data_IF_034716686640
#
_entry.id   IF_034716686640
#
_cell.length_a   1.000
_cell.length_b   1.000
_cell.length_c   1.000
_cell.angle_alpha   90.00
_cell.angle_beta   90.00
_cell.angle_gamma   90.00
#
_symmetry.space_group_name_H-M   'P 1'
#
loop_
_entity.id
_entity.type
_entity.pdbx_description
1 polymer ?
#
# COMPACT_ATOMS: atom_id res chain seq x y z
N UNK A 1 -11.81 46.43 11.88
CA UNK A 1 -12.39 44.75 11.88
C UNK A 1 -11.76 43.85 11.42
N UNK A 2 -10.75 43.39 12.10
CA UNK A 2 -10.40 41.70 11.48
C UNK A 2 -11.33 40.68 11.95
N UNK A 3 -11.09 40.24 10.36
CA UNK A 3 -12.17 38.75 10.19
C UNK A 3 -11.22 37.83 11.24
N UNK A 4 -11.78 37.33 12.05
CA UNK A 4 -10.91 35.85 12.37
C UNK A 4 -10.71 35.09 11.29
N UNK A 5 -9.32 34.47 11.47
CA UNK A 5 -8.99 33.31 10.89
C UNK A 5 -9.47 32.22 11.24
N UNK A 6 -10.50 31.58 10.45
CA UNK A 6 -11.20 30.61 11.43
C UNK A 6 -9.86 28.97 10.63
N UNK A 7 -8.49 28.50 11.75
CA UNK A 7 -8.20 27.75 11.77
C UNK A 7 -8.66 26.56 11.27
N UNK A 8 -8.99 25.39 10.67
CA UNK A 8 -10.10 24.57 10.22
C UNK A 8 -8.64 23.52 10.66
N UNK A 9 -8.80 23.04 12.13
CA UNK A 9 -8.11 21.99 12.42
C UNK A 9 -8.37 20.90 11.66
N UNK A 10 -7.22 20.32 11.00
CA UNK A 10 -7.88 18.94 10.40
C UNK A 10 -7.90 17.97 11.33
N UNK A 11 -8.89 16.69 10.96
CA UNK A 11 -9.62 15.78 11.56
C UNK A 11 -7.88 15.11 12.20
N UNK A 12 -8.04 14.35 13.51
CA UNK A 12 -6.86 13.48 13.99
C UNK A 12 -6.70 12.67 12.59
N UNK A 13 -5.41 12.49 12.44
CA UNK A 13 -4.77 11.49 10.84
C UNK A 13 -5.50 9.99 11.60
N UNK A 14 -6.08 9.54 10.64
CA UNK A 14 -6.51 7.67 10.93
C UNK A 14 -5.31 7.11 10.62
N UNK A 15 -4.97 5.86 11.58
CA UNK A 15 -3.97 5.14 11.44
C UNK A 15 -4.11 4.48 10.60
N UNK A 16 -2.96 4.23 9.40
CA UNK A 16 -2.53 3.68 8.26
C UNK A 16 -2.26 2.60 8.46
N UNK A 17 -3.11 1.39 8.29
CA UNK A 17 -2.44 -0.04 8.02
C UNK A 17 -1.67 -0.26 6.59
N UNK A 18 -0.48 -0.86 6.53
CA UNK A 18 0.62 -0.97 5.89
C UNK A 18 0.76 -2.20 5.67
N UNK A 19 0.81 -2.91 4.42
CA UNK A 19 1.44 -4.47 4.57
C UNK A 19 2.25 -4.25 3.15
N UNK A 20 3.48 -4.98 3.91
CA UNK A 20 4.42 -5.04 2.84
C UNK A 20 4.86 -6.23 2.67
N UNK A 21 4.70 -6.69 1.66
CA UNK A 21 4.98 -8.28 0.80
C UNK A 21 6.27 -8.08 0.46
N UNK A 22 7.44 -8.84 0.60
CA UNK A 22 8.72 -9.04 1.14
C UNK A 22 9.78 -9.71 1.31
N UNK A 23 10.53 -10.85 0.74
CA UNK A 23 11.21 -11.82 1.04
C UNK A 23 12.26 -11.45 1.47
N UNK A 24 13.37 -10.49 1.46
CA UNK A 24 14.40 -10.03 1.74
C UNK A 24 14.37 -9.54 3.47
N UNK A 25 14.79 -10.71 4.06
CA UNK A 25 15.03 -9.94 5.64
C UNK A 25 15.43 -8.68 5.69
N UNK A 26 16.40 -8.51 4.99
CA UNK A 26 17.26 -6.93 5.13
C UNK A 26 16.33 -5.71 4.90
N UNK A 27 15.84 -6.02 3.59
CA UNK A 27 14.89 -4.91 3.18
C UNK A 27 13.46 -4.45 4.41
N UNK A 28 13.30 -5.80 4.86
CA UNK A 28 11.77 -5.81 5.45
C UNK A 28 11.89 -5.25 7.11
N UNK A 29 13.61 -5.04 7.31
CA UNK A 29 14.13 -4.96 8.52
C UNK A 29 14.38 -3.42 8.41
N UNK A 30 14.91 -2.42 7.44
CA UNK A 30 14.74 -1.33 7.33
C UNK A 30 13.66 -0.55 6.52
N UNK A 31 12.88 -1.38 5.77
CA UNK A 31 11.43 -0.66 5.45
C UNK A 31 10.61 -0.37 7.42
N UNK A 32 10.91 -1.28 7.86
CA UNK A 32 10.02 -1.36 9.49
C UNK A 32 10.83 0.01 10.20
N UNK A 33 12.08 -0.28 10.30
CA UNK A 33 12.52 1.09 10.68
C UNK A 33 12.53 2.50 10.34
N UNK A 34 12.43 2.51 8.87
CA UNK A 34 11.83 3.96 8.10
C UNK A 34 10.56 4.32 8.20
N UNK A 35 9.77 3.12 8.56
CA UNK A 35 8.35 3.63 8.97
C UNK A 35 8.19 4.04 10.20
N UNK A 36 8.84 3.87 11.34
CA UNK A 36 9.09 3.66 12.72
C UNK A 36 9.65 5.60 13.06
N UNK A 37 10.55 5.46 12.09
CA UNK A 37 11.35 7.11 12.51
C UNK A 37 10.07 7.95 11.06
N UNK A 38 9.35 7.43 10.34
CA UNK A 38 8.05 8.65 10.19
C UNK A 38 7.21 8.89 10.63
N UNK A 39 7.36 8.00 12.00
CA UNK A 39 6.39 8.00 13.24
C UNK A 39 4.93 7.93 13.18
N UNK A 40 4.79 6.38 12.33
CA UNK A 40 3.81 5.63 12.08
C UNK A 40 4.27 4.22 12.24
N UNK A 41 4.14 4.41 13.52
CA UNK A 41 4.42 2.95 14.59
C UNK A 41 3.46 2.15 14.53
N UNK A 42 2.29 2.05 14.20
CA UNK A 42 0.77 1.16 14.38
C UNK A 42 0.52 1.35 12.71
N UNK A 43 -0.06 -0.32 12.35
CA UNK A 43 -0.47 -0.43 11.47
C UNK A 43 0.59 -0.58 10.49
N UNK A 44 1.95 -1.71 10.83
CA UNK A 44 2.63 -1.88 9.65
C UNK A 44 2.46 -3.61 10.05
N UNK A 45 2.41 -4.40 8.59
CA UNK A 45 2.58 -5.66 8.77
C UNK A 45 3.36 -6.42 7.65
N UNK A 46 4.08 -6.94 8.12
CA UNK A 46 4.98 -7.81 6.89
C UNK A 46 5.13 -9.19 6.44
N UNK A 47 4.84 -9.76 4.99
CA UNK A 47 4.81 -11.04 5.30
C UNK A 47 5.65 -11.07 4.12
N UNK A 48 6.58 -12.14 3.79
CA UNK A 48 7.58 -12.44 2.88
C UNK A 48 7.21 -13.71 1.71
N UNK A 49 6.05 -13.64 1.45
CA UNK A 49 5.41 -14.45 0.88
C UNK A 49 4.49 -14.00 -0.14
N UNK A 50 4.01 -14.58 -1.63
CA UNK A 50 2.80 -13.95 -2.24
C UNK A 50 1.76 -14.89 -1.81
N UNK A 51 1.73 -16.03 -1.07
CA UNK A 51 0.27 -17.02 -0.70
C UNK A 51 0.22 -16.19 0.73
N UNK A 52 1.27 -16.11 1.65
CA UNK A 52 1.23 -15.06 2.52
C UNK A 52 0.44 -13.62 2.67
N UNK A 53 0.72 -13.13 1.23
CA UNK A 53 0.01 -11.65 1.50
C UNK A 53 -1.52 -12.09 0.78
N UNK A 54 -2.04 -13.15 0.27
CA UNK A 54 -3.06 -13.41 -0.10
C UNK A 54 -4.04 -13.57 0.98
N UNK A 55 -3.33 -14.66 1.80
CA UNK A 55 -4.13 -15.13 3.14
C UNK A 55 -4.44 -14.25 4.03
N UNK A 56 -3.38 -13.16 3.81
CA UNK A 56 -3.79 -12.08 4.84
C UNK A 56 -4.87 -10.81 4.59
N UNK A 57 -4.76 -10.40 2.93
CA UNK A 57 -5.96 -9.78 2.65
C UNK A 57 -7.12 -10.38 2.23
N UNK A 58 -7.45 -11.84 2.00
CA UNK A 58 -8.38 -12.49 2.16
C UNK A 58 -9.03 -13.42 3.77
N UNK A 59 -7.88 -12.40 5.16
CA UNK A 59 -8.10 -12.81 6.56
C UNK A 59 -8.48 -14.49 6.14
N UNK A 60 -7.70 -15.26 5.88
CA UNK A 60 -7.71 -16.46 5.95
C UNK A 60 -6.57 -17.04 7.05
N UNK A 61 -6.98 -18.49 7.25
CA UNK A 61 -5.43 -18.73 8.26
C UNK A 61 -5.24 -18.38 9.54
N UNK A 62 -4.23 -17.92 9.81
CA UNK A 62 -3.44 -17.14 11.15
C UNK A 62 -3.85 -16.01 10.68
N UNK A 63 -4.52 -15.62 9.66
CA UNK A 63 -4.72 -13.42 9.58
C UNK A 63 -6.44 -13.48 9.54
N UNK A 64 -6.45 -14.43 10.36
CA UNK A 64 -8.56 -14.09 10.04
C UNK A 64 -9.02 -12.75 10.88
N UNK A 65 -7.87 -12.38 12.10
CA UNK A 65 -8.50 -11.09 12.53
C UNK A 65 -7.00 -9.82 12.16
N UNK A 66 -6.76 -10.35 10.55
CA UNK A 66 -6.09 -8.80 10.27
C UNK A 66 -6.71 -7.62 9.63
N UNK A 67 -6.39 -6.76 10.40
CA UNK A 67 -6.79 -5.32 9.31
C UNK A 67 -6.79 -5.29 8.10
N UNK A 68 -7.71 -4.55 7.25
CA UNK A 68 -7.69 -4.73 5.95
C UNK A 68 -6.28 -3.61 6.03
N UNK A 69 -5.57 -3.74 4.67
CA UNK A 69 -4.67 -2.55 4.44
C UNK A 69 -5.08 -1.84 3.91
N UNK A 70 -4.65 -0.26 3.66
CA UNK A 70 -5.15 1.14 3.20
C UNK A 70 -3.72 0.97 2.36
N UNK A 71 -3.01 0.40 2.41
CA UNK A 71 -2.15 0.69 1.03
C UNK A 71 -0.78 -0.95 1.33
N UNK A 72 -0.69 -1.25 -0.29
CA UNK A 72 0.68 -2.48 -0.14
C UNK A 72 1.26 -2.02 -0.72
N UNK A 73 2.42 -2.17 -0.02
CA UNK A 73 3.63 -2.21 -0.68
C UNK A 73 4.74 -3.72 -1.13
N UNK A 74 4.49 -3.83 -2.48
CA UNK A 74 4.84 -5.19 -3.03
C UNK A 74 5.97 -5.47 -3.81
N UNK A 75 6.85 -6.66 -3.38
CA UNK A 75 8.06 -6.77 -4.39
C UNK A 75 7.59 -7.69 -5.28
N UNK A 76 8.10 -7.76 -6.52
CA UNK A 76 8.32 -8.85 -7.77
C UNK A 76 8.73 -9.56 -7.27
N UNK A 77 9.70 -10.10 -6.55
CA UNK A 77 10.89 -10.86 -6.23
C UNK A 77 10.76 -11.93 -5.82
N UNK A 78 9.20 -12.35 -5.82
CA UNK A 78 9.41 -13.07 -4.12
C UNK A 78 9.18 -15.12 -4.53
N UNK A 79 9.26 -15.57 -3.54
CA UNK A 79 9.78 -17.15 -4.07
C UNK A 79 7.82 -17.57 -3.91
N UNK A 80 8.24 -18.52 -4.96
CA UNK A 80 6.32 -19.42 -5.21
C UNK A 80 5.69 -18.53 -6.06
N UNK A 81 4.70 -18.22 -5.58
CA UNK A 81 3.51 -16.76 -6.11
C UNK A 81 4.68 -15.41 -6.35
N UNK A 82 4.43 -14.99 -7.51
CA UNK A 82 5.38 -13.92 -8.56
C UNK A 82 4.60 -12.93 -7.47
N UNK A 83 5.09 -11.82 -7.43
CA UNK A 83 4.85 -10.66 -7.01
C UNK A 83 3.66 -9.96 -8.27
N UNK A 84 3.57 -10.23 -9.71
CA UNK A 84 2.57 -9.92 -10.52
C UNK A 84 1.57 -10.85 -10.20
N UNK A 85 1.42 -12.08 -9.88
CA UNK A 85 0.36 -12.89 -9.93
C UNK A 85 -0.85 -12.07 -8.35
N UNK A 86 0.38 -12.01 -7.23
CA UNK A 86 -0.48 -11.25 -6.25
C UNK A 86 -1.35 -10.06 -6.73
N UNK A 87 -0.45 -9.23 -7.43
CA UNK A 87 -1.06 -8.03 -8.15
C UNK A 87 -2.21 -8.71 -8.60
N UNK A 88 -2.26 -9.04 -9.36
CA UNK A 88 -3.31 -9.63 -10.36
C UNK A 88 -4.42 -9.94 -9.50
N UNK A 89 -4.08 -10.85 -8.84
CA UNK A 89 -5.24 -11.18 -7.96
C UNK A 89 -5.92 -10.61 -7.46
N UNK A 90 -5.04 -9.55 -6.49
CA UNK A 90 -5.90 -8.44 -5.62
C UNK A 90 -6.60 -7.32 -6.36
N UNK A 91 -6.19 -7.06 -7.47
CA UNK A 91 -6.37 -5.88 -8.79
C UNK A 91 -8.18 -7.10 -9.22
N UNK A 92 -7.78 -7.99 -9.32
CA UNK A 92 -9.19 -8.40 -9.57
C UNK A 92 -10.88 -8.90 -8.92
N UNK A 93 -9.79 -8.60 -7.81
CA UNK A 93 -11.22 -9.22 -6.65
C UNK A 93 -11.55 -7.67 -6.51
N UNK A 94 -13.24 -8.07 -6.51
CA UNK A 94 -14.08 -6.30 -6.19
C UNK A 94 -13.78 -5.78 -4.98
N UNK A 95 -13.82 -6.72 -3.85
CA UNK A 95 -13.58 -5.30 -2.55
C UNK A 95 -12.25 -5.34 -2.31
N UNK A 96 -11.34 -5.96 -2.76
CA UNK A 96 -10.00 -5.78 -2.71
C UNK A 96 -9.08 -4.14 -3.96
N UNK A 97 -9.50 -4.70 -4.92
CA UNK A 97 -9.12 -3.91 -6.08
C UNK A 97 -8.98 -2.38 -5.94
N UNK A 98 -9.76 -1.58 -5.33
CA UNK A 98 -9.56 -0.34 -4.17
C UNK A 98 -8.26 0.21 -3.39
N UNK A 99 -7.60 -1.36 -3.20
CA UNK A 99 -6.48 -0.99 -2.13
C UNK A 99 -5.23 -0.42 -3.01
N UNK A 100 -4.70 0.88 -3.02
CA UNK A 100 -3.25 1.08 -3.83
C UNK A 100 -1.77 0.05 -3.47
N UNK A 101 -1.50 -0.25 -4.56
CA UNK A 101 -0.07 -1.27 -4.66
C UNK A 101 0.68 -0.21 -5.13
N UNK A 102 1.80 -0.34 -4.21
CA UNK A 102 3.01 0.50 -4.42
C UNK A 102 3.98 -0.76 -5.04
N UNK A 103 4.19 -1.53 -6.16
CA UNK A 103 5.25 -2.22 -6.97
C UNK A 103 6.87 -1.58 -6.43
N UNK A 104 7.51 -2.63 -5.84
CA UNK A 104 9.02 -2.03 -5.95
C UNK A 104 10.20 -3.10 -6.00
N UNK A 105 10.74 -2.79 -6.87
CA UNK A 105 11.68 -3.81 -7.63
C UNK A 105 13.06 -3.36 -7.58
N UNK A 106 13.94 -4.38 -7.78
CA UNK A 106 15.18 -4.32 -7.96
C UNK A 106 15.97 -3.75 -9.32
N UNK A 107 15.03 -4.53 -10.29
CA UNK A 107 14.62 -4.71 -11.75
C UNK A 107 13.95 -3.43 -12.15
N UNK A 108 14.48 -2.13 -12.88
CA UNK A 108 13.29 -1.35 -14.01
C UNK A 108 13.37 -1.91 -15.38
N UNK A 109 12.92 -3.59 -15.73
CA UNK A 109 13.18 -4.34 -16.72
C UNK A 109 11.46 -3.51 -17.54
N UNK A 110 11.69 -2.98 -18.95
CA UNK A 110 10.25 -2.65 -19.03
C UNK A 110 9.30 -3.23 -19.11
N UNK A 111 9.61 -4.47 -19.20
CA UNK A 111 8.20 -5.82 -19.56
C UNK A 111 7.71 -5.46 -17.84
N UNK A 112 8.21 -6.22 -17.10
CA UNK A 112 7.22 -5.82 -15.71
C UNK A 112 7.10 -4.20 -15.37
N UNK A 113 7.52 -3.37 -15.45
CA UNK A 113 6.77 -2.44 -15.86
C UNK A 113 5.67 -2.08 -16.45
N UNK A 114 5.69 -2.27 -17.44
CA UNK A 114 4.51 -2.57 -18.73
C UNK A 114 3.40 -3.36 -17.58
N UNK A 115 3.39 -4.25 -17.51
CA UNK A 115 2.76 -5.21 -16.85
C UNK A 115 2.11 -4.98 -15.40
N UNK A 116 2.77 -4.41 -14.61
CA UNK A 116 2.34 -3.62 -13.47
C UNK A 116 1.31 -2.97 -13.81
N UNK A 117 1.67 -1.70 -14.47
CA UNK A 117 0.14 -0.69 -15.06
C UNK A 117 -0.64 -1.48 -15.42
N UNK A 118 -0.51 -1.90 -16.63
CA UNK A 118 -1.61 -3.14 -17.43
C UNK A 118 -2.21 -4.05 -16.54
N UNK A 119 -2.02 -4.13 -15.15
CA UNK A 119 -2.54 -4.67 -14.29
C UNK A 119 -3.13 -3.84 -12.99
N UNK A 120 -2.91 -3.03 -13.15
CA UNK A 120 -4.02 -1.73 -12.25
C UNK A 120 -3.14 -1.51 -11.55
N UNK A 121 -1.82 -1.75 -11.09
CA UNK A 121 -0.68 -0.81 -10.37
C UNK A 121 -0.52 0.26 -10.09
N UNK A 122 -0.42 0.81 -9.45
CA UNK A 122 -1.16 2.17 -8.88
C UNK A 122 0.67 2.95 -8.92
N UNK A 123 1.72 2.63 -8.74
CA UNK A 123 2.94 2.75 -8.88
C UNK A 123 4.34 1.81 -9.52
N UNK A 124 4.94 1.58 -9.80
CA UNK A 124 6.39 0.77 -9.84
C UNK A 124 7.47 2.03 -9.39
N UNK A 125 8.34 1.35 -8.76
CA UNK A 125 9.09 2.46 -8.19
C UNK A 125 10.83 1.13 -8.10
N UNK A 126 11.67 1.55 -8.73
CA UNK A 126 12.80 0.73 -8.64
C UNK A 126 13.32 1.10 -7.03
N UNK A 127 14.17 -0.10 -6.71
CA UNK A 127 14.74 -0.26 -5.30
C UNK A 127 15.84 0.53 -5.34
N UNK A 128 16.60 1.40 -4.63
CA UNK A 128 18.07 1.49 -4.88
C UNK A 128 18.87 0.64 -4.16
N UNK A 129 19.62 0.44 -4.66
CA UNK A 129 21.07 -0.76 -4.15
C UNK A 129 21.48 -0.25 -2.89
N UNK A 130 21.61 1.03 -2.89
CA UNK A 130 22.49 1.66 -1.56
C UNK A 130 21.73 2.24 -0.10
N UNK A 131 22.32 1.87 0.90
CA UNK A 131 21.29 2.03 2.01
C UNK A 131 21.03 2.94 1.98
N UNK A 132 21.84 4.26 2.11
CA UNK A 132 20.87 5.97 2.58
C UNK A 132 19.97 5.96 1.28
N UNK A 133 20.20 5.60 -0.17
CA UNK A 133 18.66 5.78 -0.86
C UNK A 133 17.79 4.85 -0.57
N UNK A 134 18.07 3.92 -0.12
CA UNK A 134 16.85 3.07 0.38
C UNK A 134 16.29 4.13 1.52
N UNK A 135 16.77 3.90 2.55
CA UNK A 135 15.77 4.73 3.43
C UNK A 135 15.35 5.98 3.12
N UNK A 136 15.68 6.83 2.08
CA UNK A 136 14.97 8.14 1.60
C UNK A 136 13.99 7.72 0.77
N UNK A 137 14.26 6.18 -0.03
CA UNK A 137 13.00 6.14 -1.03
C UNK A 137 12.09 5.48 -0.15
N UNK A 138 12.04 4.86 1.26
CA UNK A 138 11.10 4.60 1.78
C UNK A 138 10.39 5.42 2.83
N UNK A 139 11.02 6.41 3.26
CA UNK A 139 10.72 7.82 3.53
C UNK A 139 10.00 8.35 2.57
N UNK A 140 10.39 8.78 1.51
CA UNK A 140 9.42 9.42 0.45
C UNK A 140 8.39 8.88 -0.08
N UNK A 141 8.38 7.16 -0.07
CA UNK A 141 6.88 6.55 -0.36
C UNK A 141 6.18 7.36 0.54
N UNK A 142 6.56 6.77 2.18
CA UNK A 142 5.52 7.11 3.29
C UNK A 142 4.93 8.67 3.46
N UNK A 143 5.84 9.51 3.29
CA UNK A 143 5.56 10.94 3.37
C UNK A 143 4.51 10.93 1.94
N UNK A 144 4.80 10.64 0.83
CA UNK A 144 3.36 10.87 -0.15
C UNK A 144 2.28 10.28 0.40
N UNK A 145 2.40 8.73 0.58
CA UNK A 145 1.11 8.02 0.72
C UNK A 145 0.48 8.14 2.15
N UNK A 146 1.19 8.25 2.93
CA UNK A 146 0.68 8.54 4.69
C UNK A 146 0.42 9.98 4.81
N UNK A 147 0.58 11.31 3.76
CA UNK A 147 0.42 12.59 4.33
C UNK A 147 0.16 13.58 3.19
N UNK A 148 0.23 13.07 2.30
CA UNK A 148 -0.31 14.03 0.56
C UNK A 148 -1.85 12.98 0.18
N UNK A 149 -1.33 11.38 0.07
CA UNK A 149 -2.70 11.20 -0.50
C UNK A 149 -3.85 11.10 0.60
N UNK A 150 -5.27 11.20 -0.33
CA UNK A 150 -6.42 10.50 1.08
C UNK A 150 -6.52 9.24 0.34
N UNK A 151 -6.21 8.20 0.95
CA UNK A 151 -6.57 6.75 0.79
C UNK A 151 -7.93 6.56 1.39
N UNK A 152 -8.67 5.97 0.17
CA UNK A 152 -9.81 4.99 0.21
C UNK A 152 -10.16 4.37 1.61
N UNK A 153 -10.97 4.90 2.21
CA UNK A 153 -11.63 3.82 3.72
C UNK A 153 -11.84 2.15 3.41
N UNK A 154 -11.68 1.66 4.04
CA UNK A 154 -11.76 0.30 4.12
C UNK A 154 -13.20 0.27 3.79
N UNK A 155 -13.64 -0.56 2.63
CA UNK A 155 -15.19 -1.20 2.06
C UNK A 155 -15.82 -1.74 3.53
N UNK A 156 -16.45 -1.32 4.27
CA UNK A 156 -17.47 -2.31 4.68
C UNK A 156 -18.10 -3.38 3.86
N UNK A 157 -18.30 -4.34 4.26
CA UNK A 157 -18.58 -5.96 3.24
C UNK A 157 -19.96 -5.61 3.08
N UNK A 158 -20.73 -4.45 2.42
CA UNK A 158 -21.48 -4.27 2.11
C UNK A 158 -21.21 -3.75 0.70
N UNK A 159 -21.97 -4.67 -0.33
CA UNK A 159 -21.28 -4.00 -2.09
C UNK A 159 -21.84 -2.29 -2.34
N UNK A 160 -20.29 -2.00 -2.84
CA UNK A 160 -20.44 -0.21 -2.66
C UNK A 160 -21.39 -0.01 -4.07
N UNK A 161 -22.81 0.18 -3.45
CA UNK A 161 -23.07 0.58 -4.72
C UNK A 161 -23.55 2.28 -4.78
N UNK A 162 -22.55 2.72 -6.43
CA UNK A 162 -22.10 4.23 -6.42
C UNK A 162 -23.85 4.59 -6.38
N UNK A 163 -23.73 6.08 -6.10
CA UNK A 163 -25.39 6.46 -5.88
C UNK A 163 -24.87 7.75 -6.84
N UNK A 164 -25.15 7.66 -7.94
CA UNK A 164 -25.11 8.36 -8.74
C UNK A 164 -25.58 9.82 -8.70
N UNK A 165 -25.08 10.86 -7.98
CA UNK A 165 -26.39 11.67 -7.85
C UNK A 165 -26.50 12.51 -9.09
N UNK A 166 -28.06 12.95 -9.08
CA UNK A 166 -28.46 13.18 -10.53
C UNK A 166 -27.73 14.54 -10.65
N UNK A 167 -27.12 15.28 -11.66
CA UNK A 167 -26.87 16.68 -12.24
C UNK A 167 -27.66 17.46 -11.71
N UNK A 168 -27.87 18.36 -10.47
CA UNK A 168 -28.54 19.51 -10.19
C UNK A 168 -28.66 20.20 -12.00
N UNK A 169 -29.59 20.45 -12.57
CA UNK A 169 -29.88 21.50 -13.33
C UNK A 169 -29.76 22.83 -12.99
#
# INVERSE_FOLDING_TARGET
MSTPSVQRELPPRRQIEVLVVESNPADTFLTSEAFKAAGLTSGFTSVSSGEDALNYVHKKEKYANANTPDIIFLDLSLPGLSGLEVLKAIKTTPHLMHIPIVVASGSEDPEHVRAVYALNGNCFMRKPSDLTQFLKFVETCFEFWGNVVTLSPPLQREPFIPTVRPALN
#
